data_IF_985330242067
#
_entry.id   IF_985330242067
#
_cell.length_a   1.000
_cell.length_b   1.000
_cell.length_c   1.000
_cell.angle_alpha   90.00
_cell.angle_beta   90.00
_cell.angle_gamma   90.00
#
_symmetry.space_group_name_H-M   'P 1'
#
loop_
_entity.id
_entity.type
_entity.pdbx_description
1 polymer ?
#
# COMPACT_ATOMS: atom_id res chain seq x y z
N UNK A 1 33.21 -12.66 1.51
CA UNK A 1 32.88 -11.66 0.39
C UNK A 1 31.92 -10.89 1.04
N UNK A 2 31.73 -9.72 0.65
CA UNK A 2 30.47 -8.72 1.30
C UNK A 2 29.22 -9.19 0.32
N UNK A 3 28.58 -9.48 0.83
CA UNK A 3 27.24 -9.33 -0.22
C UNK A 3 25.96 -8.85 0.60
N UNK A 4 25.34 -7.42 -0.59
CA UNK A 4 24.18 -6.85 -0.17
C UNK A 4 22.72 -7.65 -0.39
N UNK A 5 22.73 -7.21 0.74
CA UNK A 5 20.85 -8.28 0.92
C UNK A 5 19.52 -7.24 1.03
N UNK A 6 18.97 -7.29 0.11
CA UNK A 6 17.37 -6.87 0.27
C UNK A 6 16.03 -7.65 0.21
N UNK A 7 15.41 -7.58 1.30
CA UNK A 7 14.19 -8.50 1.43
C UNK A 7 13.31 -7.30 1.01
N UNK A 8 11.93 -8.22 1.08
CA UNK A 8 10.80 -7.75 0.33
C UNK A 8 9.31 -9.24 0.98
N UNK A 9 8.89 -8.66 0.35
CA UNK A 9 7.07 -9.42 1.12
C UNK A 9 6.06 -8.90 -0.07
N UNK A 10 5.93 -10.01 -0.78
CA UNK A 10 4.88 -10.07 -2.01
C UNK A 10 3.90 -10.01 -1.46
N UNK A 11 2.61 -9.21 -1.46
CA UNK A 11 1.32 -8.65 -1.16
C UNK A 11 0.57 -8.71 -2.30
N UNK A 12 -1.14 -8.97 -1.90
CA UNK A 12 -1.91 -8.72 -2.25
C UNK A 12 -3.02 -8.18 -1.30
N UNK A 13 -4.00 -7.24 -1.67
CA UNK A 13 -5.05 -7.01 -0.65
C UNK A 13 -6.39 -7.40 -1.43
N UNK A 14 -6.92 -7.90 -0.52
CA UNK A 14 -8.50 -8.14 -0.14
C UNK A 14 -9.01 -7.70 0.78
N UNK A 15 -9.76 -7.03 0.73
CA UNK A 15 -10.96 -6.10 1.81
C UNK A 15 -9.81 -5.37 2.59
N UNK A 16 -9.21 -4.83 1.79
CA UNK A 16 -8.04 -4.03 2.54
C UNK A 16 -7.14 -4.79 4.18
N UNK A 17 -6.87 -6.28 4.23
CA UNK A 17 -5.86 -7.05 4.31
C UNK A 17 -5.42 -7.32 3.38
N UNK A 18 -3.68 -7.10 3.75
CA UNK A 18 -2.61 -7.74 2.91
C UNK A 18 -2.18 -8.66 2.88
N UNK A 19 -2.71 -9.97 2.30
CA UNK A 19 -2.31 -11.20 1.96
C UNK A 19 -0.73 -11.25 1.68
N UNK A 20 0.52 -12.09 2.37
CA UNK A 20 1.67 -11.98 2.18
C UNK A 20 1.37 -13.21 1.28
N UNK A 21 1.66 -13.01 0.13
CA UNK A 21 1.80 -14.56 -0.68
C UNK A 21 3.60 -15.46 -0.81
N UNK A 22 4.22 -14.19 -0.48
CA UNK A 22 5.74 -14.87 -0.67
C UNK A 22 6.80 -13.46 0.02
N UNK A 23 7.89 -14.31 0.25
CA UNK A 23 8.95 -13.41 0.38
C UNK A 23 9.80 -13.72 -0.51
N UNK A 24 10.51 -12.42 -0.93
CA UNK A 24 11.42 -12.42 -1.65
C UNK A 24 12.80 -11.80 -0.94
N UNK A 25 14.28 -12.61 -1.88
CA UNK A 25 15.50 -11.93 -1.49
C UNK A 25 15.71 -11.69 -2.40
N UNK A 26 16.73 -10.33 -2.60
CA UNK A 26 17.49 -10.12 -3.79
C UNK A 26 18.79 -10.19 -2.98
N UNK A 27 19.81 -11.00 -3.75
CA UNK A 27 21.34 -10.98 -2.85
C UNK A 27 22.31 -10.34 -4.26
N UNK A 28 22.85 -9.63 -3.62
CA UNK A 28 23.74 -8.85 -4.90
C UNK A 28 25.87 -9.38 -4.23
N UNK A 29 26.46 -10.04 -4.99
CA UNK A 29 27.72 -10.31 -4.21
C UNK A 29 28.86 -9.12 -4.89
N UNK A 30 30.05 -9.23 -4.36
CA UNK A 30 30.55 -7.99 -5.02
C UNK A 30 31.89 -8.65 -6.49
N UNK A 31 31.39 -9.76 -6.37
CA UNK A 31 31.76 -10.22 -8.03
C UNK A 31 31.07 -9.67 -9.04
N UNK A 32 29.79 -8.82 -8.98
CA UNK A 32 28.52 -8.48 -9.79
C UNK A 32 27.36 -9.30 -9.97
N UNK A 33 27.78 -10.81 -9.69
CA UNK A 33 26.71 -11.64 -9.35
C UNK A 33 25.42 -11.41 -8.65
N UNK A 34 24.71 -11.95 -9.04
CA UNK A 34 23.12 -11.57 -8.19
C UNK A 34 22.04 -12.99 -8.47
N UNK A 35 21.40 -13.11 -6.87
CA UNK A 35 20.75 -14.13 -6.89
C UNK A 35 19.26 -13.52 -6.49
N UNK A 36 18.26 -13.93 -6.85
CA UNK A 36 16.87 -14.14 -6.14
C UNK A 36 16.61 -14.98 -5.79
N UNK A 37 15.75 -14.76 -4.74
CA UNK A 37 15.22 -16.27 -3.89
C UNK A 37 13.61 -15.57 -3.44
N UNK A 38 12.88 -16.95 -4.12
CA UNK A 38 11.28 -16.10 -3.30
C UNK A 38 11.03 -17.52 -3.17
N UNK A 39 10.14 -17.30 -1.57
CA UNK A 39 9.72 -18.45 -0.86
C UNK A 39 8.23 -18.41 -0.28
N UNK A 40 7.20 -19.06 -1.27
CA UNK A 40 6.22 -18.77 -1.22
C UNK A 40 5.63 -19.01 0.03
N UNK A 41 4.48 -18.45 0.99
CA UNK A 41 3.90 -18.43 1.80
C UNK A 41 2.68 -19.34 1.30
N UNK A 42 2.26 -20.73 1.32
CA UNK A 42 1.44 -21.84 0.84
C UNK A 42 0.27 -21.43 1.47
N UNK A 43 0.75 -21.45 2.94
CA UNK A 43 -0.55 -21.53 4.06
C UNK A 43 -1.10 -19.89 3.80
N UNK A 44 -0.71 -18.71 3.48
CA UNK A 44 -1.85 -17.91 2.62
C UNK A 44 -1.89 -17.85 1.47
N UNK A 45 -1.38 -18.53 0.27
CA UNK A 45 -1.70 -18.66 -1.26
C UNK A 45 -2.84 -19.68 -1.22
N UNK A 46 -2.92 -20.91 -0.33
CA UNK A 46 -4.10 -21.71 -0.14
C UNK A 46 -5.48 -21.36 0.59
N UNK A 47 -5.29 -19.72 1.08
CA UNK A 47 -6.52 -19.03 1.35
C UNK A 47 -7.21 -17.83 0.20
N UNK A 48 -6.24 -18.01 -1.10
CA UNK A 48 -6.94 -17.06 -1.86
C UNK A 48 -6.83 -18.05 -3.12
N UNK A 49 -7.96 -19.37 -3.25
CA UNK A 49 -7.72 -19.92 -4.40
C UNK A 49 -9.32 -19.75 -4.63
N UNK A 50 -10.38 -19.08 -4.01
CA UNK A 50 -11.29 -18.68 -4.59
C UNK A 50 -11.46 -16.84 -5.35
N UNK A 51 -10.20 -16.75 -4.53
CA UNK A 51 -9.84 -15.01 -5.47
C UNK A 51 -9.66 -14.92 -7.01
N UNK A 52 -10.45 -14.20 -7.48
CA UNK A 52 -10.09 -14.14 -9.06
C UNK A 52 -8.87 -12.86 -9.17
N UNK A 53 -8.67 -12.60 -8.65
CA UNK A 53 -7.56 -11.83 -8.56
C UNK A 53 -6.12 -11.84 -8.45
N UNK A 54 -6.17 -12.97 -8.25
CA UNK A 54 -4.86 -13.54 -7.58
C UNK A 54 -4.28 -14.94 -8.67
N UNK A 55 -3.64 -14.71 -9.56
CA UNK A 55 -3.18 -15.88 -10.50
C UNK A 55 -2.17 -16.39 -10.25
N UNK A 56 -1.45 -15.93 -9.12
CA UNK A 56 -0.04 -16.61 -8.78
C UNK A 56 0.79 -15.29 -8.97
N UNK A 57 1.70 -16.14 -9.18
CA UNK A 57 2.99 -14.97 -8.87
C UNK A 57 3.93 -15.65 -10.45
N UNK A 58 3.81 -13.92 -11.47
CA UNK A 58 4.61 -13.78 -12.81
C UNK A 58 5.99 -14.75 -12.39
N UNK A 59 6.09 -16.12 -13.82
CA UNK A 59 7.15 -16.07 -13.68
C UNK A 59 7.46 -17.60 -12.61
N UNK A 60 6.90 -17.95 -11.48
CA UNK A 60 6.86 -18.93 -11.14
C UNK A 60 5.73 -20.16 -11.08
N UNK A 61 5.96 -21.29 -11.05
CA UNK A 61 4.87 -22.41 -10.95
C UNK A 61 4.84 -23.18 -9.85
N UNK A 62 3.80 -22.92 -8.99
CA UNK A 62 3.30 -22.03 -7.45
C UNK A 62 2.73 -23.82 -7.53
N UNK A 63 2.15 -24.76 -8.45
CA UNK A 63 1.66 -25.90 -8.24
C UNK A 63 2.94 -27.13 -8.44
N UNK A 64 4.20 -26.62 -7.97
CA UNK A 64 5.28 -27.39 -7.77
C UNK A 64 5.33 -26.95 -6.15
N UNK A 65 5.38 -26.39 -5.62
CA UNK A 65 5.01 -26.35 -4.06
C UNK A 65 6.42 -26.21 -3.33
N UNK A 66 6.91 -26.07 -4.09
CA UNK A 66 8.75 -25.62 -3.61
C UNK A 66 8.60 -24.33 -2.34
N UNK A 67 9.58 -25.12 -1.90
CA UNK A 67 9.96 -24.04 -0.39
C UNK A 67 10.91 -22.63 -0.54
N UNK A 68 11.58 -22.63 -2.10
CA UNK A 68 12.39 -21.96 -2.73
C UNK A 68 12.37 -21.62 -4.05
N UNK A 69 12.22 -20.78 -4.47
CA UNK A 69 12.06 -20.41 -6.09
C UNK A 69 13.60 -19.35 -6.62
N UNK A 70 14.84 -20.35 -7.23
CA UNK A 70 16.11 -19.78 -6.98
C UNK A 70 16.04 -18.97 -8.43
N UNK A 71 16.83 -17.85 -8.84
CA UNK A 71 17.10 -17.10 -9.80
C UNK A 71 18.69 -16.51 -9.75
N UNK A 72 19.32 -17.33 -10.27
CA UNK A 72 20.44 -16.75 -10.13
C UNK A 72 21.30 -16.10 -12.00
N UNK A 73 21.56 -14.63 -11.42
CA UNK A 73 22.28 -14.18 -12.68
C UNK A 73 21.28 -13.93 -13.64
N UNK A 74 20.06 -13.44 -13.16
CA UNK A 74 19.06 -13.22 -14.25
C UNK A 74 17.78 -12.82 -13.00
N UNK A 75 17.28 -11.63 -13.70
CA UNK A 75 15.69 -10.97 -13.47
C UNK A 75 14.81 -11.59 -13.24
N UNK A 76 14.05 -11.66 -12.22
CA UNK A 76 12.58 -12.53 -12.53
C UNK A 76 11.52 -11.70 -13.19
N UNK A 77 10.62 -12.17 -13.80
CA UNK A 77 9.96 -11.82 -14.83
C UNK A 77 8.82 -10.47 -14.19
N UNK A 78 8.46 -10.96 -12.93
CA UNK A 78 7.69 -10.42 -11.66
C UNK A 78 8.41 -9.33 -11.36
N UNK A 79 9.80 -9.27 -11.27
CA UNK A 79 10.36 -8.06 -11.02
C UNK A 79 10.77 -6.72 -11.61
N UNK A 80 11.25 -7.92 -12.80
CA UNK A 80 11.41 -7.10 -14.52
C UNK A 80 10.33 -5.76 -14.82
N UNK A 81 9.22 -6.51 -14.70
CA UNK A 81 7.73 -5.81 -15.33
C UNK A 81 7.43 -4.51 -14.60
N UNK A 82 8.08 -4.75 -13.30
CA UNK A 82 7.50 -3.72 -12.09
C UNK A 82 8.49 -2.36 -11.73
N UNK A 83 9.75 -2.98 -12.75
CA UNK A 83 10.88 -2.21 -11.98
C UNK A 83 11.33 -1.20 -13.66
N UNK A 84 11.79 0.01 -13.04
CA UNK A 84 12.74 0.75 -14.31
C UNK A 84 13.83 -0.52 -14.73
N UNK A 85 13.48 -0.22 -16.76
CA UNK A 85 14.54 -0.45 -17.14
C UNK A 85 15.81 0.10 -17.34
N UNK A 86 17.57 -0.61 -17.13
CA UNK A 86 18.61 -0.35 -16.53
C UNK A 86 18.82 1.29 -17.30
N UNK A 87 18.02 0.91 -18.63
CA UNK A 87 18.66 2.37 -20.08
C UNK A 87 17.78 3.30 -20.36
N UNK A 88 16.68 3.51 -18.97
CA UNK A 88 16.00 4.58 -18.99
C UNK A 88 16.64 5.78 -18.86
N UNK A 89 16.32 6.84 -19.97
CA UNK A 89 16.63 7.89 -20.00
C UNK A 89 16.40 8.94 -18.41
N UNK A 90 15.37 8.93 -17.90
CA UNK A 90 14.68 9.50 -16.61
C UNK A 90 15.32 8.80 -15.07
N UNK A 91 15.61 7.59 -15.62
CA UNK A 91 16.30 6.84 -14.73
C UNK A 91 16.70 7.60 -13.24
N UNK A 92 17.65 8.53 -13.42
CA UNK A 92 18.42 9.04 -12.03
C UNK A 92 17.46 9.90 -11.54
N UNK A 93 16.81 10.40 -12.06
CA UNK A 93 15.38 11.54 -11.52
C UNK A 93 14.91 10.11 -10.90
N UNK A 94 14.28 9.36 -11.28
CA UNK A 94 13.91 8.26 -10.81
C UNK A 94 14.25 7.94 -9.41
N UNK A 95 15.22 7.09 -9.25
CA UNK A 95 16.19 6.92 -8.59
C UNK A 95 15.77 7.87 -6.95
N UNK A 96 16.53 9.10 -7.64
CA UNK A 96 16.57 9.90 -6.60
C UNK A 96 15.00 10.38 -6.06
N UNK A 97 14.06 10.32 -6.58
CA UNK A 97 12.59 10.61 -5.93
C UNK A 97 12.30 8.92 -4.99
N UNK A 98 13.14 8.34 -5.46
CA UNK A 98 12.82 6.98 -4.69
C UNK A 98 13.65 6.93 -3.16
N UNK A 99 14.73 7.89 -2.83
CA UNK A 99 15.73 8.19 -2.42
C UNK A 99 17.02 6.84 -2.18
N UNK A 100 17.10 6.33 -3.68
CA UNK A 100 17.78 5.38 -3.94
C UNK A 100 19.37 5.27 -4.60
N UNK A 101 20.29 5.43 -3.97
CA UNK A 101 21.82 5.89 -4.47
C UNK A 101 22.38 4.84 -6.17
N UNK A 102 21.38 3.63 -6.27
CA UNK A 102 21.92 2.78 -7.36
C UNK A 102 20.37 2.19 -7.62
N UNK A 103 20.52 1.25 -9.04
CA UNK A 103 19.22 0.77 -9.46
C UNK A 103 19.41 -1.04 -8.50
N UNK A 104 18.56 -0.65 -7.47
CA UNK A 104 18.17 -1.79 -6.80
C UNK A 104 16.89 -2.52 -7.08
N UNK A 105 16.43 -3.03 -7.66
CA UNK A 105 15.14 -3.06 -8.31
C UNK A 105 13.70 -3.66 -7.55
N UNK A 106 14.44 -4.66 -6.31
CA UNK A 106 13.52 -4.94 -4.89
C UNK A 106 13.08 -3.80 -4.13
N UNK A 107 14.74 -3.06 -4.01
CA UNK A 107 14.65 -1.65 -2.96
C UNK A 107 13.81 -0.45 -4.09
N UNK A 108 13.59 -0.51 -4.96
CA UNK A 108 12.58 0.30 -5.88
C UNK A 108 11.25 -0.41 -5.80
N UNK A 109 10.85 -1.18 -5.56
CA UNK A 109 9.06 -2.11 -5.16
C UNK A 109 9.02 -1.82 -3.93
N UNK A 110 9.92 -1.64 -2.72
CA UNK A 110 9.60 -1.65 -1.70
C UNK A 110 9.20 0.09 -1.63
N UNK A 111 9.87 1.04 -2.01
CA UNK A 111 10.38 2.36 -1.69
C UNK A 111 9.20 2.73 -2.52
N UNK A 112 8.79 2.52 -3.67
CA UNK A 112 7.82 3.07 -4.59
C UNK A 112 6.11 2.28 -4.64
N UNK A 113 5.35 3.38 -4.20
CA UNK A 113 3.61 2.40 -4.82
C UNK A 113 3.37 2.80 -5.71
N UNK A 114 4.05 2.60 -6.55
CA UNK A 114 3.85 2.62 -8.37
C UNK A 114 2.79 1.62 -8.87
N UNK A 115 1.66 1.48 -9.07
CA UNK A 115 0.69 0.11 -9.19
C UNK A 115 1.18 0.29 -10.86
N UNK A 116 1.23 -1.26 -10.49
CA UNK A 116 1.59 -2.32 -12.14
C UNK A 116 0.30 -2.54 -12.52
N UNK A 117 -0.24 -2.39 -14.38
CA UNK A 117 -1.40 -2.71 -14.60
C UNK A 117 -1.75 -4.13 -14.60
N UNK A 118 -1.09 -4.88 -14.72
CA UNK A 118 -1.11 -6.43 -14.87
C UNK A 118 -1.90 -7.58 -14.02
N UNK A 119 -1.73 -7.33 -12.62
CA UNK A 119 -2.05 -7.57 -11.09
C UNK A 119 -2.24 -6.50 -10.05
N UNK A 120 -2.91 -6.86 -9.11
CA UNK A 120 -2.49 -6.38 -7.44
C UNK A 120 -1.70 -6.56 -6.63
N UNK A 121 -0.49 -7.05 -7.57
CA UNK A 121 0.67 -7.24 -6.27
C UNK A 121 1.30 -6.40 -6.23
N UNK A 122 2.12 -6.35 -5.16
CA UNK A 122 2.17 -5.08 -4.46
C UNK A 122 4.03 -5.95 -3.57
N UNK A 123 4.94 -4.68 -3.60
CA UNK A 123 6.30 -5.52 -2.89
C UNK A 123 6.28 -4.40 -1.59
N UNK A 124 6.48 -4.80 -0.22
CA UNK A 124 6.82 -4.12 0.67
C UNK A 124 7.73 -4.80 1.61
N UNK A 125 8.43 -3.60 2.06
CA UNK A 125 9.47 -3.59 3.30
C UNK A 125 8.95 -5.01 4.16
N UNK A 126 9.89 -5.75 4.42
CA UNK A 126 9.14 -6.66 5.29
C UNK A 126 9.26 -6.51 7.16
N UNK A 127 8.16 -6.77 7.57
CA UNK A 127 7.85 -6.34 8.59
C UNK A 127 9.27 -7.00 9.59
N UNK A 128 9.92 -6.07 9.99
CA UNK A 128 11.32 -6.75 11.16
C UNK A 128 10.70 -7.47 12.42
N UNK A 129 9.77 -7.75 12.54
CA UNK A 129 9.29 -8.14 13.92
C UNK A 129 8.11 -9.47 13.80
N UNK A 130 8.07 -9.65 12.33
CA UNK A 130 7.11 -11.22 12.25
C UNK A 130 7.72 -12.22 12.08
N UNK A 131 8.01 -12.77 12.72
CA UNK A 131 8.54 -14.18 12.74
C UNK A 131 7.13 -14.90 12.82
N UNK A 132 7.55 -15.99 12.16
CA UNK A 132 6.33 -16.93 11.87
C UNK A 132 5.96 -17.66 13.27
N UNK A 133 5.21 -17.11 13.78
CA UNK A 133 5.12 -17.83 15.08
C UNK A 133 3.76 -17.59 15.78
N UNK A 134 3.18 -18.01 16.52
CA UNK A 134 1.97 -18.13 17.16
C UNK A 134 1.83 -16.55 17.96
N UNK A 135 0.81 -16.36 17.00
CA UNK A 135 0.36 -14.85 17.68
C UNK A 135 -1.06 -15.04 18.65
N UNK A 136 -0.85 -14.38 19.78
CA UNK A 136 -1.79 -14.65 20.71
C UNK A 136 -2.85 -13.38 20.26
N UNK A 137 -4.55 -13.66 19.94
CA UNK A 137 -5.57 -13.05 19.51
C UNK A 137 -6.72 -13.35 21.03
N UNK A 138 -6.70 -12.42 21.66
CA UNK A 138 -7.60 -12.42 23.12
C UNK A 138 -8.55 -11.27 22.63
N UNK A 139 -9.94 -11.84 22.58
CA UNK A 139 -11.03 -11.41 22.08
C UNK A 139 -11.80 -10.70 23.04
N UNK A 140 -11.97 -11.44 24.36
CA UNK A 140 -12.61 -11.42 25.24
C UNK A 140 -12.17 -9.75 26.26
N UNK A 141 -13.35 -9.25 26.78
CA UNK A 141 -12.80 -7.63 27.39
C UNK A 141 -12.76 -6.83 27.16
N UNK A 142 -12.83 -6.70 25.63
CA UNK A 142 -12.55 -5.59 24.97
C UNK A 142 -13.92 -4.81 24.32
N UNK A 143 -14.89 -4.26 25.27
CA UNK A 143 -16.37 -3.84 25.26
C UNK A 143 -16.38 -3.02 24.18
N UNK A 144 -15.33 -1.78 23.46
CA UNK A 144 -15.04 -1.03 23.04
C UNK A 144 -14.83 -1.48 21.26
N UNK A 145 -14.31 -2.43 21.25
CA UNK A 145 -14.46 -2.52 19.88
C UNK A 145 -15.00 -3.47 18.84
N UNK A 146 -15.30 -2.41 17.80
CA UNK A 146 -16.37 -3.12 16.87
C UNK A 146 -16.27 -4.06 16.43
N UNK A 147 -17.42 -5.12 15.96
CA UNK A 147 -17.40 -6.25 15.66
C UNK A 147 -16.13 -6.69 14.40
N UNK A 148 -15.92 -5.68 12.93
CA UNK A 148 -15.35 -5.65 12.34
C UNK A 148 -14.04 -5.40 12.95
N UNK A 149 -13.79 -5.03 13.48
CA UNK A 149 -11.83 -4.70 14.37
C UNK A 149 -11.67 -6.16 14.95
N UNK A 150 -12.49 -6.86 15.84
CA UNK A 150 -12.14 -8.26 16.26
C UNK A 150 -12.05 -9.09 15.06
N UNK A 151 -12.86 -9.48 14.30
CA UNK A 151 -12.46 -9.94 12.97
C UNK A 151 -11.12 -9.87 12.37
N UNK A 152 -11.04 -8.45 11.99
CA UNK A 152 -9.93 -8.04 11.32
C UNK A 152 -8.08 -8.12 12.36
N UNK A 153 -8.35 -8.90 13.51
CA UNK A 153 -7.30 -8.78 14.61
C UNK A 153 -7.00 -10.33 14.37
N UNK A 154 -8.03 -11.12 13.80
CA UNK A 154 -8.17 -12.69 13.83
C UNK A 154 -7.67 -12.54 12.05
N UNK A 155 -7.96 -12.15 11.54
CA UNK A 155 -7.21 -12.64 9.70
C UNK A 155 -6.28 -11.62 9.73
N UNK A 156 -5.72 -10.89 10.72
CA UNK A 156 -4.43 -9.87 10.09
C UNK A 156 -3.52 -10.77 9.74
N UNK A 157 -3.38 -11.71 11.29
CA UNK A 157 -1.72 -12.19 11.32
C UNK A 157 -2.41 -13.68 10.24
N UNK A 158 -3.65 -14.11 9.86
CA UNK A 158 -3.81 -15.26 9.11
C UNK A 158 -3.29 -15.20 7.75
N UNK A 159 -3.57 -13.39 7.23
CA UNK A 159 -3.30 -13.25 5.86
C UNK A 159 -2.23 -12.52 5.86
N UNK A 160 -0.92 -13.02 6.88
CA UNK A 160 0.39 -12.47 7.37
C UNK A 160 1.28 -13.81 7.35
N UNK A 161 0.59 -15.09 7.42
CA UNK A 161 0.89 -16.38 7.56
C UNK A 161 1.64 -16.79 8.87
N UNK A 162 0.79 -16.07 9.67
CA UNK A 162 0.74 -16.74 11.03
C UNK A 162 0.05 -17.40 11.43
N UNK A 163 0.68 -18.50 12.42
CA UNK A 163 -0.18 -19.13 13.24
C UNK A 163 -0.91 -18.47 14.35
N UNK A 164 -2.10 -18.82 14.88
CA UNK A 164 -2.72 -18.04 16.13
C UNK A 164 -3.39 -18.75 17.05
N UNK A 165 -3.56 -18.12 18.23
CA UNK A 165 -4.00 -18.71 19.32
C UNK A 165 -5.28 -17.89 19.71
N UNK A 166 -6.77 -18.12 19.01
CA UNK A 166 -7.45 -17.15 19.59
C UNK A 166 -8.14 -17.98 20.94
N UNK A 167 -8.44 -17.28 22.28
CA UNK A 167 -9.27 -17.97 23.11
C UNK A 167 -8.77 -19.26 23.56
N UNK A 168 -7.60 -19.42 23.80
CA UNK A 168 -7.25 -20.82 24.06
C UNK A 168 -7.32 -21.84 23.11
N UNK A 169 -7.65 -21.47 21.68
CA UNK A 169 -8.32 -22.41 20.61
C UNK A 169 -6.77 -22.00 19.73
N UNK A 170 -5.96 -22.80 19.12
CA UNK A 170 -4.96 -22.96 18.26
C UNK A 170 -5.71 -23.04 16.79
N UNK A 171 -5.09 -22.29 16.02
CA UNK A 171 -5.10 -22.21 14.11
C UNK A 171 -4.26 -22.18 13.84
N UNK A 172 -3.39 -23.05 13.26
CA UNK A 172 -2.10 -23.44 12.70
C UNK A 172 -2.04 -24.57 11.11
N UNK A 173 -2.98 -25.74 11.38
CA UNK A 173 -3.25 -26.14 10.41
C UNK A 173 -3.82 -25.39 9.02
N UNK A 174 -3.47 -26.19 7.31
CA UNK A 174 -4.25 -25.47 6.53
C UNK A 174 -5.86 -25.51 6.60
N UNK A 175 -6.31 -26.97 7.20
CA UNK A 175 -7.90 -26.82 7.96
C UNK A 175 -8.60 -25.75 8.59
N UNK A 176 -7.78 -25.78 9.51
CA UNK A 176 -8.33 -24.60 11.07
C UNK A 176 -8.11 -23.39 10.10
N UNK A 177 -6.72 -22.92 9.57
CA UNK A 177 -6.83 -22.15 8.95
C UNK A 177 -7.96 -21.47 7.81
N UNK A 178 -7.91 -22.42 6.71
CA UNK A 178 -9.20 -22.49 5.69
C UNK A 178 -10.68 -22.20 6.92
N UNK A 179 -11.06 -22.86 6.96
CA UNK A 179 -12.23 -22.97 8.05
C UNK A 179 -13.00 -21.36 8.80
N UNK A 180 -11.46 -20.86 9.33
CA UNK A 180 -11.60 -19.88 9.93
C UNK A 180 -11.57 -18.74 8.81
N UNK A 181 -10.65 -18.49 8.19
CA UNK A 181 -10.69 -17.57 7.19
C UNK A 181 -12.35 -17.39 6.13
N UNK A 182 -12.48 -18.89 6.02
CA UNK A 182 -13.49 -18.98 4.90
C UNK A 182 -15.31 -18.20 5.69
N UNK A 183 -15.32 -18.36 7.36
CA UNK A 183 -16.04 -18.36 8.03
C UNK A 183 -15.77 -16.82 8.35
N UNK A 184 -15.02 -16.08 8.42
CA UNK A 184 -14.68 -14.47 9.29
C UNK A 184 -14.43 -13.51 8.04
N UNK A 185 -13.81 -13.88 6.86
CA UNK A 185 -13.67 -13.06 5.60
C UNK A 185 -15.31 -12.44 5.00
N UNK A 186 -15.81 -12.84 4.83
CA UNK A 186 -17.49 -12.94 4.01
C UNK A 186 -18.12 -12.07 5.60
N UNK A 187 -18.09 -12.12 6.91
CA UNK A 187 -18.94 -11.22 7.63
C UNK A 187 -17.89 -10.08 7.73
N UNK A 188 -16.58 -9.94 8.11
CA UNK A 188 -16.12 -9.38 7.92
C UNK A 188 -16.20 -7.92 7.01
N UNK A 189 -16.05 -8.40 5.74
CA UNK A 189 -16.83 -7.81 4.70
C UNK A 189 -18.14 -6.89 4.39
N UNK A 190 -18.70 -8.22 4.81
CA UNK A 190 -20.53 -7.60 5.04
C UNK A 190 -20.51 -6.13 6.46
N UNK A 191 -19.83 -6.06 7.67
CA UNK A 191 -19.69 -5.41 8.58
C UNK A 191 -19.08 -4.17 7.93
N UNK A 192 -18.01 -4.03 7.23
CA UNK A 192 -17.00 -3.79 6.56
C UNK A 192 -18.06 -2.46 5.60
N UNK A 193 -18.86 -3.03 4.74
CA UNK A 193 -20.10 -2.33 3.90
C UNK A 193 -21.02 -1.87 4.72
N UNK A 194 -20.94 -2.29 5.73
CA UNK A 194 -22.22 -1.78 7.08
C UNK A 194 -21.81 -0.24 7.54
N UNK A 195 -20.71 -0.51 8.09
CA UNK A 195 -19.77 1.04 8.51
C UNK A 195 -19.85 2.22 7.25
N UNK A 196 -19.09 1.22 6.32
CA UNK A 196 -19.12 2.33 4.88
C UNK A 196 -20.32 3.06 4.69
N UNK A 197 -21.64 2.14 4.73
CA UNK A 197 -23.05 3.07 4.45
C UNK A 197 -23.37 3.70 5.58
N UNK A 198 -23.36 3.35 6.76
CA UNK A 198 -23.83 4.05 7.54
C UNK A 198 -22.74 5.60 7.79
N UNK A 199 -21.41 5.51 7.47
CA UNK A 199 -20.65 6.81 7.21
C UNK A 199 -20.92 7.38 6.12
N UNK A 200 -21.10 6.93 5.19
CA UNK A 200 -22.01 7.63 3.45
C UNK A 200 -23.38 8.78 4.08
N UNK A 201 -24.28 7.50 4.69
CA UNK A 201 -25.46 8.30 5.46
C UNK A 201 -25.27 9.10 5.99
N UNK A 202 -24.34 9.55 7.41
CA UNK A 202 -24.08 10.61 8.11
C UNK A 202 -23.44 11.84 7.55
N UNK A 203 -22.64 11.14 6.29
CA UNK A 203 -22.09 12.35 5.40
C UNK A 203 -23.08 13.24 4.89
N UNK A 204 -23.92 12.55 3.95
CA UNK A 204 -25.55 12.99 3.60
C UNK A 204 -26.17 13.88 4.32
N UNK A 205 -26.40 13.48 5.37
CA UNK A 205 -27.09 14.00 6.69
C UNK A 205 -26.67 15.46 6.92
N UNK A 206 -25.39 15.29 7.19
CA UNK A 206 -24.44 16.79 8.03
C UNK A 206 -24.64 17.90 6.40
N UNK A 207 -24.61 17.33 5.06
CA UNK A 207 -24.12 18.03 4.44
C UNK A 207 -25.48 18.54 3.38
N UNK A 208 -26.79 18.02 3.89
CA UNK A 208 -28.21 18.43 3.78
C UNK A 208 -28.34 19.34 5.11
N UNK A 209 -28.13 19.14 6.52
CA UNK A 209 -28.18 20.41 7.18
C UNK A 209 -26.82 21.27 6.86
N UNK A 210 -26.43 21.59 6.09
CA UNK A 210 -25.60 22.66 5.81
C UNK A 210 -24.20 22.46 6.31
N UNK A 211 -23.22 21.12 7.41
CA UNK A 211 -22.24 21.64 7.64
C UNK A 211 -21.24 21.22 6.42
N UNK A 212 -20.60 21.89 6.64
CA UNK A 212 -19.56 22.51 5.51
C UNK A 212 -18.40 21.34 5.63
N UNK A 213 -18.35 20.24 4.70
CA UNK A 213 -17.11 19.33 4.69
C UNK A 213 -15.50 19.97 4.06
N UNK A 214 -14.49 19.44 4.60
CA UNK A 214 -13.61 20.09 4.10
C UNK A 214 -12.50 20.82 5.01
N UNK A 215 -11.50 21.39 4.76
CA UNK A 215 -10.48 22.42 5.00
C UNK A 215 -11.40 23.64 5.08
N UNK A 216 -11.16 24.25 6.70
CA UNK A 216 -11.73 26.07 6.17
C UNK A 216 -11.31 26.09 5.41
N UNK A 217 -11.82 27.51 4.27
CA UNK A 217 -11.21 28.22 2.99
C UNK A 217 -9.97 29.00 4.49
N UNK A 218 -8.46 28.88 3.05
CA UNK A 218 -8.18 30.38 4.42
C UNK A 218 -8.50 31.73 3.99
N UNK A 219 -8.68 32.59 4.68
CA UNK A 219 -9.40 33.64 4.78
C UNK A 219 -7.93 34.80 3.93
N UNK A 220 -8.64 35.75 3.11
CA UNK A 220 -8.14 36.10 2.08
C UNK A 220 -8.86 38.00 1.67
N UNK A 221 -7.78 38.42 2.05
CA UNK A 221 -8.18 39.76 2.07
C UNK A 221 -8.72 40.02 0.76
N UNK A 222 -10.25 39.83 0.72
CA UNK A 222 -10.67 40.22 -1.03
C UNK A 222 -10.55 41.90 -1.57
N UNK A 223 -9.80 42.61 -0.51
CA UNK A 223 -9.47 44.21 -1.79
C UNK A 223 -8.17 44.05 -1.84
N UNK A 224 -7.15 43.46 -0.69
CA UNK A 224 -5.33 43.41 -1.08
C UNK A 224 -5.94 42.21 -2.76
N UNK A 225 -6.21 41.32 -2.77
CA UNK A 225 -6.60 40.65 -3.83
C UNK A 225 -6.63 41.32 -5.25
N UNK A 226 -7.51 41.69 -5.32
CA UNK A 226 -8.59 42.74 -6.59
C UNK A 226 -6.92 43.75 -6.58
N UNK A 227 -6.39 44.46 -5.76
CA UNK A 227 -5.73 45.42 -6.01
C UNK A 227 -4.30 44.64 -6.37
N UNK A 228 -3.99 43.20 -6.52
CA UNK A 228 -3.02 43.41 -6.84
C UNK A 228 -2.83 42.00 -7.90
N UNK A 229 -4.35 42.01 -8.19
CA UNK A 229 -5.08 41.05 -9.20
C UNK A 229 -4.62 42.31 -10.49
N UNK A 230 -5.24 43.30 -10.14
CA UNK A 230 -4.88 45.02 -11.25
C UNK A 230 -3.35 44.90 -11.54
N UNK A 231 -2.96 44.97 -10.32
CA UNK A 231 -0.94 45.13 -10.65
C UNK A 231 -0.39 44.09 -12.00
N UNK A 232 -0.93 42.69 -11.44
CA UNK A 232 -0.98 41.63 -12.50
C UNK A 232 -1.21 41.92 -14.23
N UNK A 233 -2.31 42.45 -13.96
CA UNK A 233 -2.99 42.52 -15.16
C UNK A 233 -2.13 43.83 -15.98
N UNK A 234 -1.74 44.86 -15.21
CA UNK A 234 -0.86 46.35 -15.90
C UNK A 234 0.10 45.89 -16.00
N UNK A 235 0.75 44.80 -15.81
CA UNK A 235 1.97 44.28 -15.84
C UNK A 235 3.32 44.91 -14.87
N UNK A 236 2.87 45.52 -13.74
CA UNK A 236 3.57 45.92 -12.77
C UNK A 236 4.21 45.04 -11.42
N UNK A 237 3.35 43.77 -11.59
CA UNK A 237 4.11 42.67 -10.67
C UNK A 237 3.66 41.40 -11.33
N UNK A 238 4.99 40.27 -11.06
CA UNK A 238 4.53 38.92 -11.08
C UNK A 238 3.37 38.33 -10.19
N UNK A 239 2.43 37.16 -11.09
CA UNK A 239 1.48 36.34 -10.05
C UNK A 239 1.70 35.80 -8.51
N UNK A 240 3.12 35.15 -8.70
CA UNK A 240 4.01 34.89 -7.85
C UNK A 240 4.77 35.87 -6.98
N UNK A 241 5.03 36.86 -7.27
CA UNK A 241 5.16 37.78 -6.15
C UNK A 241 4.08 38.15 -5.62
N UNK A 242 2.70 38.57 -6.58
CA UNK A 242 1.40 38.82 -5.93
C UNK A 242 1.03 37.91 -4.93
N UNK A 243 1.17 36.59 -5.16
CA UNK A 243 0.91 35.53 -4.18
C UNK A 243 1.51 35.20 -2.75
N UNK A 244 2.80 35.85 -3.14
CA UNK A 244 4.09 35.63 -2.04
C UNK A 244 3.40 36.43 -0.91
N UNK A 245 3.03 37.98 -1.75
CA UNK A 245 2.39 39.15 -0.49
C UNK A 245 1.22 38.47 0.31
N UNK A 246 0.51 37.47 -0.42
CA UNK A 246 -0.80 37.37 0.32
C UNK A 246 -0.97 35.57 1.28
N UNK A 247 0.56 35.46 1.01
CA UNK A 247 0.99 34.53 1.96
C UNK A 247 0.28 33.28 1.38
N UNK A 248 -0.09 32.72 -0.01
CA UNK A 248 -0.56 31.94 -0.79
C UNK A 248 -0.01 31.73 -1.79
N UNK A 249 -0.45 29.73 -2.07
CA UNK A 249 0.27 29.32 -3.95
C UNK A 249 -0.18 30.60 -4.83
N UNK A 250 0.60 30.25 -5.88
CA UNK A 250 0.68 30.97 -7.01
C UNK A 250 -1.41 30.44 -7.75
N UNK A 251 -1.07 29.18 -7.35
CA UNK A 251 -2.14 28.06 -8.01
C UNK A 251 -3.67 28.94 -7.14
N UNK A 252 -3.01 28.98 -5.85
CA UNK A 252 -4.12 29.49 -4.70
C UNK A 252 -5.06 31.25 -5.40
N UNK A 253 -3.71 31.78 -5.82
CA UNK A 253 -4.08 33.37 -6.33
C UNK A 253 -4.86 33.46 -7.78
N UNK A 254 -4.61 32.32 -8.44
CA UNK A 254 -5.99 32.29 -9.81
C UNK A 254 -6.95 31.64 -9.50
N UNK A 255 -6.79 30.88 -8.74
CA UNK A 255 -7.95 29.70 -8.50
C UNK A 255 -9.47 31.02 -7.48
N UNK A 256 -8.42 31.89 -6.52
CA UNK A 256 -9.37 33.09 -6.32
C UNK A 256 -9.71 34.22 -7.20
N UNK A 257 -8.70 34.56 -8.19
CA UNK A 257 -9.27 35.33 -8.64
C UNK A 257 -10.27 35.14 -10.11
N UNK A 258 -10.58 33.92 -10.41
CA UNK A 258 -11.92 33.06 -11.29
C UNK A 258 -12.86 33.14 -10.39
N UNK A 259 -12.58 33.21 -8.87
CA UNK A 259 -14.03 33.21 -8.13
C UNK A 259 -14.84 34.62 -8.32
N UNK A 260 -13.77 35.70 -8.49
CA UNK A 260 -14.11 37.02 -8.70
C UNK A 260 -14.76 37.42 -9.76
N UNK A 261 -14.47 36.99 -10.66
CA UNK A 261 -14.77 37.19 -12.20
C UNK A 261 -16.54 36.25 -12.25
#
# INVERSE_FOLDING_TARGET
MKEIRTAGEICIDREGLAHVVADVVYIEREDGTFTYEFYPRYEVIDLLVDYPAFQGIPGLNLSLRRTVYRRDNRTPVFIEERSPAPNRQDLWQLLDQAGLRHLNRLAWLISTSRPYSGDDLYVRAPERNRRHGLVKVETYGQTSASIAEMMKRVLLPLCAGNNIEVNGTVIADSSSRAMAYRLLLPLYSRERARIRARRLQGAQQARAEGRRAGRKRVQTDGLRLRELWSAVQSHHCTAKEAADKLGISTSTFYRRVRELE
#
